data_IF_684131755159
#
_entry.id   IF_684131755159
#
_cell.length_a   1.000
_cell.length_b   1.000
_cell.length_c   1.000
_cell.angle_alpha   90.00
_cell.angle_beta   90.00
_cell.angle_gamma   90.00
#
_symmetry.space_group_name_H-M   'P 1'
#
loop_
_entity.id
_entity.type
_entity.pdbx_description
1 polymer ?
#
# COMPACT_ATOMS: atom_id res chain seq x y z
N UNK A 1 -9.24 11.68 21.10
CA UNK A 1 -10.42 12.09 20.13
C UNK A 1 -9.64 13.19 19.20
N UNK A 2 -9.11 12.96 17.65
CA UNK A 2 -9.03 13.51 17.50
C UNK A 2 -9.80 15.09 16.71
N UNK A 3 -9.51 16.38 16.87
CA UNK A 3 -10.32 17.20 16.69
C UNK A 3 -10.55 17.92 14.93
N UNK A 4 -11.62 17.61 14.99
CA UNK A 4 -11.95 18.49 13.28
C UNK A 4 -12.43 19.95 13.55
N UNK A 5 -11.86 21.27 13.05
CA UNK A 5 -12.07 22.33 13.41
C UNK A 5 -12.28 23.03 11.43
N UNK A 6 -12.72 24.03 11.57
CA UNK A 6 -12.58 25.02 10.08
C UNK A 6 -13.60 24.20 9.02
N UNK A 7 -14.62 23.33 9.60
CA UNK A 7 -15.14 22.48 8.60
C UNK A 7 -15.71 23.53 7.78
N UNK A 8 -15.70 23.61 6.27
CA UNK A 8 -16.27 24.23 5.37
C UNK A 8 -16.81 23.30 4.17
N UNK A 9 -18.23 23.63 3.48
CA UNK A 9 -18.60 22.77 2.40
C UNK A 9 -19.37 24.08 1.24
N UNK A 10 -18.66 23.88 0.07
CA UNK A 10 -18.92 24.73 -0.92
C UNK A 10 -19.37 23.83 -2.17
N UNK A 11 -20.85 24.31 -2.78
CA UNK A 11 -21.23 24.11 -4.03
C UNK A 11 -20.99 25.04 -5.18
N UNK A 12 -20.59 24.15 -5.89
CA UNK A 12 -20.16 24.67 -6.97
C UNK A 12 -21.00 25.17 -8.02
N UNK A 13 -22.09 25.70 -8.00
CA UNK A 13 -23.67 26.01 -8.68
C UNK A 13 -22.95 26.28 -10.35
N UNK A 14 -21.80 26.79 -10.65
CA UNK A 14 -21.57 27.23 -12.30
C UNK A 14 -20.59 26.21 -12.73
N UNK A 15 -20.37 24.97 -12.62
CA UNK A 15 -19.52 23.65 -12.58
C UNK A 15 -20.42 22.72 -12.54
N UNK A 16 -20.93 22.28 -13.44
CA UNK A 16 -22.32 21.58 -14.01
C UNK A 16 -21.69 21.01 -15.49
N UNK A 17 -20.89 19.70 -15.35
CA UNK A 17 -20.21 19.46 -16.70
C UNK A 17 -21.53 18.49 -17.45
N UNK A 18 -22.71 19.27 -18.05
CA UNK A 18 -23.89 19.27 -19.05
C UNK A 18 -24.70 17.82 -18.10
N UNK A 19 -24.37 18.15 -16.72
CA UNK A 19 -25.21 16.47 -15.94
C UNK A 19 -25.83 17.93 -14.65
N UNK A 20 -27.26 16.89 -14.47
CA UNK A 20 -28.09 17.34 -13.11
C UNK A 20 -26.98 17.43 -11.62
N UNK A 21 -25.72 16.78 -11.59
CA UNK A 21 -24.98 17.05 -10.69
C UNK A 21 -24.09 17.87 -10.59
N UNK A 22 -24.22 18.30 -8.94
CA UNK A 22 -23.78 19.75 -8.91
C UNK A 22 -22.16 19.22 -7.95
N UNK A 23 -20.96 20.12 -8.27
CA UNK A 23 -19.67 19.59 -7.80
C UNK A 23 -19.96 20.19 -6.48
N UNK A 24 -19.36 19.18 -5.52
CA UNK A 24 -19.55 19.95 -3.58
C UNK A 24 -18.02 19.55 -3.66
N UNK A 25 -17.35 20.58 -2.55
CA UNK A 25 -15.72 20.50 -2.02
C UNK A 25 -16.71 20.40 -0.76
N UNK A 26 -15.88 19.44 0.22
CA UNK A 26 -15.61 19.44 1.51
C UNK A 26 -14.42 19.60 1.97
N UNK A 27 -13.88 20.65 2.73
CA UNK A 27 -12.65 20.90 3.43
C UNK A 27 -12.71 21.12 4.72
N UNK A 28 -11.82 20.74 5.91
CA UNK A 28 -11.88 20.70 7.04
C UNK A 28 -10.35 20.69 7.51
N UNK A 29 -10.13 21.49 8.73
CA UNK A 29 -8.60 21.31 9.77
C UNK A 29 -8.74 19.99 10.44
N UNK A 30 -7.48 19.36 10.51
CA UNK A 30 -7.44 18.33 11.05
C UNK A 30 -6.52 18.53 11.83
N UNK A 31 -6.62 18.59 13.22
CA UNK A 31 -6.15 18.73 14.53
C UNK A 31 -6.16 17.00 15.33
N UNK A 32 -4.57 16.81 14.88
CA UNK A 32 -4.53 15.39 16.26
C UNK A 32 -3.86 15.96 17.09
N UNK A 33 -4.17 15.54 18.56
CA UNK A 33 -4.02 15.56 19.76
C UNK A 33 -2.71 15.07 19.57
N UNK A 34 -1.54 15.96 20.11
CA UNK A 34 0.05 15.78 20.86
C UNK A 34 -0.75 14.77 21.79
N UNK A 35 -0.74 13.53 21.82
CA UNK A 35 -0.50 12.19 22.70
C UNK A 35 0.88 12.32 22.71
N UNK A 36 1.76 13.30 23.99
CA UNK A 36 2.92 12.69 24.48
C UNK A 36 3.09 11.00 23.49
N UNK A 37 2.98 10.47 22.70
CA UNK A 37 3.78 9.35 22.76
C UNK A 37 5.26 9.60 22.73
N UNK A 38 5.44 9.69 23.56
CA UNK A 38 6.63 8.78 23.79
C UNK A 38 7.16 7.65 22.66
N UNK A 39 8.29 9.25 22.48
CA UNK A 39 9.66 9.05 21.25
C UNK A 39 9.15 7.84 20.96
N UNK A 40 8.60 7.30 19.43
CA UNK A 40 8.88 6.67 19.11
C UNK A 40 9.63 6.35 18.13
N UNK A 41 10.69 6.66 19.31
CA UNK A 41 12.05 6.01 18.67
C UNK A 41 12.08 4.76 17.78
N UNK A 42 12.56 4.74 16.01
CA UNK A 42 11.80 3.75 15.53
C UNK A 42 11.77 2.28 15.89
N UNK A 43 11.60 1.56 16.54
CA UNK A 43 10.96 0.30 17.40
C UNK A 43 12.11 -0.12 16.77
N UNK A 44 13.27 -0.34 17.69
CA UNK A 44 14.50 -1.37 18.39
C UNK A 44 13.79 -2.70 17.92
N UNK A 45 13.89 -2.86 16.40
CA UNK A 45 12.78 -4.22 16.34
C UNK A 45 12.59 -4.38 15.00
N UNK A 46 12.09 -3.43 14.27
CA UNK A 46 12.04 -3.53 12.83
C UNK A 46 13.14 -2.98 12.17
N UNK A 47 14.20 -3.95 12.03
CA UNK A 47 15.20 -3.97 11.03
C UNK A 47 14.50 -4.12 9.60
N UNK A 48 14.83 -2.75 8.78
CA UNK A 48 14.18 -2.19 8.00
C UNK A 48 14.96 -3.71 6.54
N UNK A 49 14.18 -4.64 6.53
CA UNK A 49 14.71 -5.78 5.17
C UNK A 49 15.28 -5.01 3.89
N UNK A 50 16.89 -4.76 3.76
CA UNK A 50 17.24 -4.08 2.66
C UNK A 50 17.65 -5.38 1.85
N UNK A 51 16.48 -5.24 0.49
CA UNK A 51 16.84 -6.12 -0.33
C UNK A 51 17.84 -5.56 -1.13
N UNK A 52 18.70 -7.08 -1.79
CA UNK A 52 20.09 -6.48 -2.46
C UNK A 52 19.60 -6.37 -4.32
N UNK A 53 18.66 -5.44 -3.84
CA UNK A 53 17.92 -5.51 -5.82
C UNK A 53 18.73 -5.26 -7.35
N UNK A 54 20.23 -5.21 -6.73
CA UNK A 54 21.02 -5.31 -7.87
C UNK A 54 21.09 -6.66 -8.28
N UNK A 55 20.95 -7.76 -7.53
CA UNK A 55 21.26 -8.97 -8.10
C UNK A 55 20.34 -9.71 -8.86
N UNK A 56 18.90 -8.57 -8.86
CA UNK A 56 17.77 -8.84 -10.48
C UNK A 56 18.43 -8.64 -11.08
N UNK A 57 19.44 -7.78 -11.78
CA UNK A 57 19.97 -7.98 -13.17
C UNK A 57 20.73 -9.45 -13.43
N UNK A 58 20.99 -10.57 -12.67
CA UNK A 58 21.58 -11.31 -12.81
C UNK A 58 20.24 -12.43 -13.33
N UNK A 59 20.40 -13.00 -14.45
CA UNK A 59 19.61 -13.74 -15.11
C UNK A 59 18.88 -14.88 -14.51
N UNK A 60 19.52 -15.49 -13.55
CA UNK A 60 19.10 -17.13 -12.62
C UNK A 60 18.42 -16.35 -11.48
N UNK A 61 18.80 -15.21 -10.90
CA UNK A 61 17.76 -14.12 -9.58
C UNK A 61 16.71 -14.07 -10.13
N UNK A 62 16.56 -13.44 -11.40
CA UNK A 62 15.68 -12.41 -11.69
C UNK A 62 14.45 -13.64 -12.40
N UNK A 63 15.02 -14.86 -12.84
CA UNK A 63 14.22 -15.95 -13.00
C UNK A 63 13.48 -16.52 -11.66
N UNK A 64 14.26 -17.04 -10.77
CA UNK A 64 13.60 -17.09 -9.65
C UNK A 64 12.80 -16.08 -8.91
N UNK A 65 13.46 -15.08 -9.25
CA UNK A 65 12.09 -14.11 -8.45
C UNK A 65 10.71 -14.16 -9.28
N UNK A 66 10.75 -14.18 -10.72
CA UNK A 66 9.46 -14.50 -11.00
C UNK A 66 8.94 -15.51 -11.29
N UNK A 67 9.69 -16.73 -11.00
CA UNK A 67 8.92 -18.28 -10.87
C UNK A 67 8.46 -18.43 -9.23
N UNK A 68 9.16 -17.17 -8.46
CA UNK A 68 8.83 -17.69 -6.75
C UNK A 68 7.55 -16.55 -7.10
N UNK A 69 7.68 -14.99 -7.85
CA UNK A 69 6.32 -14.68 -7.58
C UNK A 69 5.07 -14.78 -8.07
N UNK A 70 5.06 -15.71 -9.81
CA UNK A 70 4.01 -16.71 -10.44
C UNK A 70 3.22 -17.36 -9.27
N UNK A 71 4.22 -17.86 -8.50
CA UNK A 71 3.70 -19.38 -7.79
C UNK A 71 2.74 -18.92 -6.40
N UNK A 72 3.47 -17.62 -5.62
CA UNK A 72 2.95 -17.11 -4.91
C UNK A 72 1.71 -15.97 -4.70
N UNK A 73 1.82 -15.73 -6.27
CA UNK A 73 0.30 -14.80 -7.05
C UNK A 73 -0.64 -15.12 -7.03
N UNK A 74 -0.85 -16.88 -7.35
CA UNK A 74 -1.74 -17.62 -7.65
C UNK A 74 -3.02 -17.42 -7.54
N UNK A 75 -3.27 -17.47 -5.67
CA UNK A 75 -4.16 -17.29 -5.65
C UNK A 75 -4.96 -15.51 -5.28
N UNK A 76 -4.42 -14.56 -5.10
CA UNK A 76 -3.96 -13.25 -5.72
C UNK A 76 -4.82 -13.72 -7.17
N UNK A 77 -4.32 -13.79 -8.19
CA UNK A 77 -4.76 -13.86 -8.92
C UNK A 77 -5.95 -14.45 -9.36
N UNK A 78 -6.05 -15.86 -9.03
CA UNK A 78 -7.96 -16.35 -8.73
C UNK A 78 -8.91 -15.32 -7.76
N UNK A 79 -8.37 -14.47 -7.11
CA UNK A 79 -9.17 -13.73 -6.39
C UNK A 79 -9.40 -12.14 -7.18
N UNK A 80 -8.37 -12.04 -7.89
CA UNK A 80 -8.85 -11.00 -8.87
C UNK A 80 -9.97 -11.23 -10.17
N UNK A 81 -9.79 -12.27 -10.27
CA UNK A 81 -10.78 -13.00 -11.60
C UNK A 81 -12.17 -13.04 -11.19
N UNK A 82 -12.22 -13.74 -9.82
CA UNK A 82 -13.10 -13.79 -9.47
C UNK A 82 -14.09 -12.36 -9.16
N UNK A 83 -13.64 -11.00 -8.78
CA UNK A 83 -13.89 -10.02 -8.47
C UNK A 83 -14.44 -9.79 -10.06
N UNK A 84 -13.49 -9.38 -10.56
CA UNK A 84 -13.59 -9.14 -12.30
C UNK A 84 -15.34 -10.15 -12.73
N UNK A 85 -14.87 -10.89 -12.49
CA UNK A 85 -16.25 -11.75 -13.23
C UNK A 85 -17.72 -11.85 -12.03
N UNK A 86 -17.76 -11.23 -10.91
CA UNK A 86 -18.92 -11.11 -9.88
C UNK A 86 -18.16 -10.43 -9.30
N UNK A 87 -18.69 -8.71 -9.93
CA UNK A 87 -18.31 -7.41 -9.10
C UNK A 87 -19.02 -7.40 -7.20
N UNK A 88 -18.77 -7.37 -6.17
CA UNK A 88 -19.52 -7.06 -4.92
C UNK A 88 -19.87 -5.86 -5.05
N UNK A 89 -20.99 -5.60 -4.89
CA UNK A 89 -21.88 -4.62 -4.20
C UNK A 89 -21.68 -3.41 -3.27
N UNK A 90 -20.62 -4.18 -2.23
CA UNK A 90 -19.87 -3.38 -1.23
C UNK A 90 -18.50 -2.54 -1.28
N UNK A 91 -18.15 -2.20 -1.00
CA UNK A 91 -16.54 -1.30 -0.84
C UNK A 91 -15.79 -2.75 -1.59
N UNK A 92 -14.90 -2.30 -2.57
CA UNK A 92 -14.10 -3.41 -3.07
C UNK A 92 -13.08 -3.43 -1.49
N UNK A 93 -12.48 -4.37 -1.81
CA UNK A 93 -11.45 -5.30 -0.51
C UNK A 93 -9.98 -4.66 -0.96
N UNK A 94 -9.72 -3.42 -1.77
CA UNK A 94 -8.59 -3.09 -2.33
C UNK A 94 -7.52 -2.85 -1.24
N UNK A 95 -7.88 -2.64 0.11
CA UNK A 95 -6.39 -2.48 0.89
C UNK A 95 -5.93 -3.66 1.48
N UNK A 96 -6.94 -4.97 1.72
CA UNK A 96 -6.42 -6.67 1.29
C UNK A 96 -5.76 -6.66 0.36
N UNK A 97 -6.01 -6.75 -1.04
CA UNK A 97 -5.18 -7.28 -1.98
C UNK A 97 -3.86 -6.33 -2.16
N UNK A 98 -4.00 -5.27 -2.06
CA UNK A 98 -2.47 -4.35 -1.76
C UNK A 98 -1.82 -5.12 -0.67
N UNK A 99 -2.35 -5.00 0.62
CA UNK A 99 -1.53 -5.89 1.46
C UNK A 99 -0.82 -7.40 1.12
N UNK A 100 -1.85 -8.14 0.27
CA UNK A 100 -1.58 -9.07 0.11
C UNK A 100 -0.80 -9.51 -1.82
N UNK A 101 -1.09 -8.58 -2.40
CA UNK A 101 0.26 -8.34 -3.24
C UNK A 101 1.23 -7.79 -2.73
N UNK A 102 1.63 -6.98 -1.74
CA UNK A 102 2.67 -6.49 -1.11
C UNK A 102 3.66 -7.63 -0.81
N UNK A 103 2.62 -8.40 0.69
CA UNK A 103 3.14 -9.43 1.01
C UNK A 103 3.95 -10.71 -0.10
N UNK A 104 3.26 -11.17 -1.08
CA UNK A 104 3.18 -11.47 -2.26
C UNK A 104 5.30 -10.90 -2.82
N UNK A 105 5.46 -9.65 -2.80
CA UNK A 105 6.89 -9.26 -3.65
C UNK A 105 7.67 -9.48 -2.33
N UNK A 106 7.06 -9.03 -1.11
CA UNK A 106 8.46 -8.99 -0.46
C UNK A 106 8.98 -10.53 0.01
N UNK A 107 7.84 -11.46 0.13
CA UNK A 107 8.14 -12.79 0.44
C UNK A 107 8.99 -13.90 -1.13
N UNK A 108 8.45 -12.59 -2.03
CA UNK A 108 9.41 -13.65 -3.15
C UNK A 108 10.65 -12.92 -3.42
N UNK A 109 11.39 -11.24 -3.28
CA UNK A 109 12.23 -11.04 -2.72
C UNK A 109 12.97 -11.70 -1.74
N UNK A 110 12.62 -11.98 -0.40
CA UNK A 110 13.33 -12.14 0.61
C UNK A 110 13.94 -13.67 0.17
N UNK A 111 12.76 -14.93 -0.87
CA UNK A 111 13.26 -16.14 -1.84
C UNK A 111 14.40 -15.98 -2.60
N UNK A 112 14.65 -14.95 -3.31
CA UNK A 112 15.72 -14.84 -4.05
C UNK A 112 16.81 -13.98 -4.64
N UNK A 113 16.35 -12.50 -3.87
CA UNK A 113 17.44 -11.83 -3.35
C UNK A 113 18.46 -11.36 -2.20
N UNK A 114 18.35 -12.18 -1.63
CA UNK A 114 18.15 -12.14 -0.45
C UNK A 114 18.47 -10.68 0.63
N UNK A 115 18.76 -11.02 1.86
CA UNK A 115 19.07 -9.47 2.95
C UNK A 115 20.35 -8.74 2.87
N UNK A 116 20.27 -7.69 2.40
CA UNK A 116 21.69 -7.10 2.88
C UNK A 116 22.00 -6.76 4.28
N UNK A 117 22.75 -7.20 5.22
CA UNK A 117 23.01 -7.02 6.51
C UNK A 117 23.88 -5.49 6.76
N UNK A 118 23.42 -5.13 7.09
CA UNK A 118 23.66 -3.38 7.24
C UNK A 118 25.20 -3.55 8.28
N UNK A 119 26.00 -2.67 7.23
CA UNK A 119 27.12 -3.03 7.79
C UNK A 119 27.68 -2.23 8.96
N UNK A 120 28.21 -2.91 10.36
CA UNK A 120 28.14 -2.06 11.14
C UNK A 120 29.25 -1.13 11.29
N UNK A 121 28.69 0.03 11.28
CA UNK A 121 29.26 1.46 11.44
C UNK A 121 30.81 1.14 12.91
N UNK A 122 32.14 0.76 11.68
CA UNK A 122 33.07 0.99 12.57
C UNK A 122 33.63 2.18 13.12
#
# INVERSE_FOLDING_TARGET
MPLVHSASISVALDFSLGSDHKLMSLSFEYSVPVVSSMSSSPSSGQVRRLWNLSRLKEPEVQKLYVSTFCSLSAALLDQLQQLCSSPSSTRSPIDHLNDELNATIYSSLDKSVGSRVSRPKQ
#
